data_IF_125468115158
#
_entry.id   IF_125468115158
#
_cell.length_a   1.000
_cell.length_b   1.000
_cell.length_c   1.000
_cell.angle_alpha   90.00
_cell.angle_beta   90.00
_cell.angle_gamma   90.00
#
_symmetry.space_group_name_H-M   'P 1'
#
loop_
_entity.id
_entity.type
_entity.pdbx_description
1 polymer ?
#
# COMPACT_ATOMS: atom_id res chain seq x y z
N UNK A 1 -18.30 -11.79 -6.90
CA UNK A 1 -17.70 -11.43 -5.57
C UNK A 1 -16.13 -11.91 -4.97
N UNK A 2 -15.50 -10.89 -5.38
CA UNK A 2 -14.11 -11.36 -5.11
C UNK A 2 -13.95 -10.86 -3.54
N UNK A 3 -13.39 -12.12 -2.75
CA UNK A 3 -12.67 -11.75 -1.25
C UNK A 3 -11.09 -12.29 -1.34
N UNK A 4 -10.36 -11.14 -1.06
CA UNK A 4 -8.70 -11.09 -1.34
C UNK A 4 -8.19 -10.96 0.02
N UNK A 5 -7.06 -11.86 0.67
CA UNK A 5 -6.61 -11.76 1.31
C UNK A 5 -5.09 -11.70 1.01
N UNK A 6 -4.89 -10.23 0.54
CA UNK A 6 -3.34 -10.80 -0.05
C UNK A 6 -2.74 -9.95 0.87
N UNK A 7 -1.27 -11.10 0.91
CA UNK A 7 -0.11 -11.26 1.57
C UNK A 7 1.04 -10.52 0.80
N UNK A 8 1.65 -9.51 0.95
CA UNK A 8 2.51 -8.87 0.52
C UNK A 8 4.09 -9.12 0.95
N UNK A 9 4.42 -9.41 0.23
CA UNK A 9 5.94 -9.18 -0.39
C UNK A 9 6.62 -8.40 -0.74
N UNK A 10 7.10 -7.13 -0.48
CA UNK A 10 7.30 -5.77 -0.89
C UNK A 10 8.92 -6.06 -1.14
N UNK A 11 8.98 -5.80 -2.00
CA UNK A 11 10.80 -5.24 -2.33
C UNK A 11 10.57 -3.56 -2.47
N UNK A 12 10.77 -3.24 -1.62
CA UNK A 12 10.61 -1.47 -1.91
C UNK A 12 12.06 -0.63 -2.42
N UNK A 13 11.35 -0.26 -3.59
CA UNK A 13 12.47 0.77 -4.07
C UNK A 13 11.79 2.17 -3.86
N UNK A 14 12.58 2.98 -2.69
CA UNK A 14 12.06 4.19 -2.28
C UNK A 14 12.59 5.05 -3.24
N UNK A 15 11.23 5.51 -4.16
CA UNK A 15 11.78 6.95 -4.80
C UNK A 15 12.13 8.10 -4.23
N UNK A 16 12.72 7.95 -2.86
CA UNK A 16 13.97 9.10 -2.83
C UNK A 16 14.49 9.08 -3.34
N UNK A 17 15.69 9.96 -3.17
CA UNK A 17 17.29 10.28 -3.42
C UNK A 17 18.03 9.99 -2.40
N UNK A 18 18.20 8.89 -1.76
CA UNK A 18 19.06 8.71 -0.52
C UNK A 18 20.08 7.18 -0.90
N UNK A 19 20.88 7.25 -1.09
CA UNK A 19 22.36 6.72 -1.28
C UNK A 19 22.43 5.47 -0.36
N UNK A 20 21.56 5.31 0.45
CA UNK A 20 21.61 4.22 1.29
C UNK A 20 20.19 3.35 1.42
N UNK A 21 19.80 2.75 0.69
CA UNK A 21 18.58 2.07 0.42
C UNK A 21 18.42 1.19 1.78
N UNK A 22 17.81 1.55 2.84
CA UNK A 22 17.33 0.82 4.07
C UNK A 22 17.09 -0.82 3.85
N UNK A 23 18.03 -1.66 4.70
CA UNK A 23 18.23 -2.93 3.97
C UNK A 23 16.87 -4.05 4.51
N UNK A 24 15.78 -3.08 5.45
CA UNK A 24 14.73 -3.51 5.69
C UNK A 24 13.30 -4.02 4.97
N UNK A 25 13.28 -5.12 4.90
CA UNK A 25 12.24 -5.11 3.42
C UNK A 25 11.16 -4.53 3.87
N UNK A 26 10.18 -3.81 3.17
CA UNK A 26 8.95 -3.44 3.70
C UNK A 26 7.94 -4.68 3.27
N UNK A 27 7.64 -5.09 4.23
CA UNK A 27 6.18 -6.38 4.67
C UNK A 27 5.10 -5.59 4.15
N UNK A 28 3.79 -5.98 3.79
CA UNK A 28 2.53 -5.74 4.46
C UNK A 28 1.69 -6.77 4.19
N UNK A 29 0.74 -6.78 4.76
CA UNK A 29 -0.54 -7.03 4.95
C UNK A 29 -1.90 -6.07 4.31
N UNK A 30 -2.66 -6.61 3.47
CA UNK A 30 -3.61 -6.04 3.28
C UNK A 30 -4.75 -6.83 3.02
N UNK A 31 -5.91 -6.47 3.31
CA UNK A 31 -7.00 -7.10 3.10
C UNK A 31 -8.42 -6.18 2.19
N UNK A 32 -8.98 -6.47 1.91
CA UNK A 32 -10.31 -5.97 1.51
C UNK A 32 -11.91 -6.62 1.81
N UNK A 33 -12.38 -5.95 1.93
CA UNK A 33 -13.79 -6.48 1.85
C UNK A 33 -14.24 -6.65 0.34
N UNK A 34 -15.73 -7.71 0.58
CA UNK A 34 -15.89 -7.50 -0.64
C UNK A 34 -16.01 -6.10 -1.49
N UNK A 35 -16.51 -5.94 -3.03
CA UNK A 35 -16.22 -4.54 -3.64
C UNK A 35 -18.18 -4.86 -4.02
N UNK A 36 -18.68 -3.46 -3.58
CA UNK A 36 -20.20 -2.96 -3.69
C UNK A 36 -20.21 -2.10 -5.03
N UNK A 37 -20.52 -2.75 -6.09
CA UNK A 37 -21.20 -1.87 -7.17
C UNK A 37 -21.41 -0.35 -6.82
N UNK A 38 -21.32 0.41 -7.43
CA UNK A 38 -21.47 1.86 -7.09
C UNK A 38 -21.68 2.89 -8.49
N UNK A 39 -22.24 2.70 -9.23
CA UNK A 39 -22.49 3.51 -10.47
C UNK A 39 -21.62 2.43 -11.29
N UNK A 40 -20.73 3.22 -12.36
CA UNK A 40 -19.82 2.86 -13.09
C UNK A 40 -18.96 2.36 -12.59
N UNK A 41 -18.25 2.02 -11.01
CA UNK A 41 -17.94 1.00 -10.50
C UNK A 41 -17.98 0.43 -9.30
N UNK A 42 -16.75 -0.73 -9.03
CA UNK A 42 -16.78 -1.04 -7.91
C UNK A 42 -16.08 -0.64 -6.94
N UNK A 43 -16.65 -0.25 -5.84
CA UNK A 43 -15.82 0.20 -4.45
C UNK A 43 -15.83 -0.72 -3.01
N UNK A 44 -14.80 -0.99 -3.12
CA UNK A 44 -14.27 -2.04 -1.23
C UNK A 44 -13.61 -1.48 -0.34
N UNK A 45 -13.96 -1.12 0.99
CA UNK A 45 -13.38 -0.89 1.95
C UNK A 45 -11.65 -2.00 2.33
N UNK A 46 -10.99 -1.97 2.72
CA UNK A 46 -10.11 -2.65 3.33
C UNK A 46 -8.70 -2.02 4.21
N UNK A 47 -8.08 -2.36 4.97
CA UNK A 47 -7.03 -2.15 5.53
C UNK A 47 -6.18 -2.99 5.29
N UNK A 48 -4.57 -2.24 5.69
CA UNK A 48 -3.28 -2.53 5.41
C UNK A 48 -2.67 -2.27 6.83
N UNK A 49 -1.67 -3.25 6.82
CA UNK A 49 -0.91 -3.37 7.73
C UNK A 49 0.83 -3.57 6.71
N UNK A 50 1.26 -2.62 7.12
CA UNK A 50 2.95 -2.50 6.68
C UNK A 50 3.97 -1.61 7.30
N UNK A 51 4.63 -2.30 7.28
CA UNK A 51 6.39 -1.61 7.91
C UNK A 51 7.67 -1.59 7.14
N UNK A 52 7.94 -0.35 7.26
CA UNK A 52 8.83 0.74 6.28
C UNK A 52 9.94 0.85 7.37
N UNK A 53 10.89 0.88 6.97
CA UNK A 53 12.43 2.08 7.52
C UNK A 53 13.24 2.50 6.44
N UNK A 54 13.27 3.94 6.47
CA UNK A 54 14.84 4.66 5.35
C UNK A 54 15.30 5.23 6.41
N UNK A 55 16.12 5.77 5.87
CA UNK A 55 17.26 6.73 6.59
C UNK A 55 17.14 7.89 5.52
N UNK A 56 16.66 8.44 6.64
CA UNK A 56 16.18 10.52 6.40
C UNK A 56 16.55 11.63 6.91
N UNK A 57 17.90 12.15 6.31
CA UNK A 57 18.56 13.36 6.50
C UNK A 57 17.78 14.64 6.55
N UNK A 58 17.21 15.16 8.06
CA UNK A 58 16.99 15.98 8.61
C UNK A 58 17.87 17.44 8.93
N UNK A 59 17.98 18.29 7.94
CA UNK A 59 18.42 20.01 8.06
C UNK A 59 19.67 20.02 7.75
N UNK A 60 20.24 20.88 7.97
CA UNK A 60 21.57 21.34 7.33
C UNK A 60 22.72 20.45 8.22
N UNK A 61 22.59 19.73 9.16
CA UNK A 61 23.92 19.11 9.83
C UNK A 61 22.98 17.60 9.39
N UNK A 62 24.40 16.92 8.99
CA UNK A 62 24.64 15.94 9.17
C UNK A 62 24.50 14.58 9.91
N UNK A 63 22.75 15.02 9.98
CA UNK A 63 22.04 13.59 11.14
C UNK A 63 20.97 13.02 10.37
N UNK A 64 21.41 12.09 9.82
CA UNK A 64 21.03 11.24 8.72
C UNK A 64 19.96 10.26 10.15
N UNK A 65 18.88 10.24 10.34
CA UNK A 65 18.33 9.24 11.59
C UNK A 65 16.98 8.04 10.72
N UNK A 66 17.29 6.58 11.35
CA UNK A 66 16.38 5.83 10.82
C UNK A 66 14.84 6.48 11.07
N UNK A 67 14.34 6.01 10.50
CA UNK A 67 13.00 6.33 10.92
C UNK A 67 11.72 5.00 9.94
N UNK A 68 11.86 3.84 11.58
CA UNK A 68 11.59 2.61 11.25
C UNK A 68 9.90 2.50 11.96
N UNK A 69 8.42 2.30 11.06
CA UNK A 69 7.55 2.38 11.65
C UNK A 69 6.75 1.30 11.05
N UNK A 70 5.63 1.00 12.07
CA UNK A 70 4.59 0.07 11.68
C UNK A 70 3.57 1.04 11.43
N UNK A 71 2.99 0.71 10.36
CA UNK A 71 1.67 1.62 9.63
C UNK A 71 0.53 0.86 9.57
N UNK A 72 -0.49 1.03 10.35
CA UNK A 72 -1.74 0.49 9.97
C UNK A 72 -3.00 2.04 9.41
N UNK A 73 -3.85 1.47 8.45
CA UNK A 73 -4.29 1.83 7.43
C UNK A 73 -5.75 1.34 7.23
N UNK A 74 -6.69 2.61 7.04
CA UNK A 74 -7.92 1.86 6.36
C UNK A 74 -8.02 2.85 5.09
N UNK A 75 -7.94 1.79 4.24
CA UNK A 75 -8.32 2.37 2.28
C UNK A 75 -9.54 2.00 2.13
N UNK A 76 -10.22 3.07 0.91
CA UNK A 76 -11.52 2.77 0.34
C UNK A 76 -10.25 2.41 -1.20
N UNK A 77 -10.63 1.54 -1.79
CA UNK A 77 -10.23 0.65 -3.55
C UNK A 77 -11.18 1.29 -4.29
N UNK A 78 -10.79 1.76 -5.36
CA UNK A 78 -11.94 1.52 -6.71
C UNK A 78 -11.25 0.85 -7.54
N UNK A 79 -12.20 -0.36 -8.19
CA UNK A 79 -12.24 -1.34 -9.61
C UNK A 79 -12.79 -0.51 -10.44
N UNK A 80 -11.75 -0.08 -11.30
CA UNK A 80 -11.94 0.36 -12.63
C UNK A 80 -12.16 -0.60 -13.44
N UNK A 81 -12.17 -1.55 -13.78
CA UNK A 81 -12.39 -2.86 -14.39
C UNK A 81 -13.60 -2.34 -15.05
N UNK A 82 -14.99 -2.01 -14.48
CA UNK A 82 -16.00 -1.78 -15.37
C UNK A 82 -16.27 -0.99 -16.12
N UNK A 83 -15.44 0.31 -16.16
CA UNK A 83 -15.06 1.19 -17.32
C UNK A 83 -13.65 0.69 -18.40
N UNK A 84 -12.99 0.31 -17.93
CA UNK A 84 -11.25 0.21 -18.36
C UNK A 84 -11.78 -1.28 -18.92
N UNK A 85 -12.91 -1.89 -19.54
CA UNK A 85 -12.92 -3.76 -19.47
C UNK A 85 -12.02 -3.47 -20.90
N UNK A 86 -10.70 -3.21 -21.96
CA UNK A 86 -10.23 -3.33 -22.62
C UNK A 86 -8.94 -4.06 -22.42
N UNK A 87 -9.06 -4.10 -21.06
CA UNK A 87 -7.38 -5.04 -20.09
C UNK A 87 -8.24 -6.85 -20.30
N UNK A 88 -9.35 -6.84 -20.81
CA UNK A 88 -10.23 -8.27 -20.18
C UNK A 88 -10.64 -8.56 -18.54
N UNK A 89 -11.16 -9.27 -18.02
CA UNK A 89 -11.96 -9.67 -17.26
C UNK A 89 -10.90 -9.97 -15.84
N UNK A 90 -10.05 -10.34 -16.36
CA UNK A 90 -8.61 -10.71 -15.62
C UNK A 90 -7.97 -9.94 -15.26
N UNK A 91 -7.84 -8.52 -15.57
CA UNK A 91 -7.46 -7.61 -15.17
C UNK A 91 -8.02 -6.53 -14.57
N UNK A 92 -7.90 -6.18 -13.30
CA UNK A 92 -8.50 -5.43 -12.71
C UNK A 92 -7.83 -3.75 -12.08
N UNK A 93 -7.88 -2.85 -12.59
CA UNK A 93 -6.65 -1.63 -12.61
C UNK A 93 -7.88 -0.90 -11.57
N UNK A 94 -6.85 -0.54 -10.15
CA UNK A 94 -7.96 -0.01 -9.35
C UNK A 94 -7.13 1.48 -9.20
N UNK A 95 -7.92 2.18 -8.27
CA UNK A 95 -7.33 3.28 -6.82
C UNK A 95 -8.00 3.14 -6.16
N UNK A 96 -6.61 3.41 -4.99
CA UNK A 96 -6.86 3.37 -3.93
C UNK A 96 -6.26 4.78 -2.67
N UNK A 97 -7.01 5.26 -1.87
CA UNK A 97 -6.52 6.32 -0.78
C UNK A 97 -7.46 6.11 0.50
N UNK A 98 -6.63 6.43 1.23
CA UNK A 98 -7.29 6.01 2.90
C UNK A 98 -6.19 6.72 4.20
N UNK A 99 -6.21 6.90 5.17
CA UNK A 99 -6.01 7.07 6.29
C UNK A 99 -5.11 6.21 7.15
N UNK A 100 -4.16 6.44 7.57
CA UNK A 100 -3.38 5.55 7.96
C UNK A 100 -2.28 6.27 9.31
N UNK A 101 -2.06 5.35 10.09
CA UNK A 101 -1.58 5.48 11.06
C UNK A 101 -0.29 4.97 11.74
N UNK A 102 0.78 5.63 12.06
CA UNK A 102 1.82 5.34 11.94
C UNK A 102 2.21 5.04 13.80
N UNK A 103 3.25 4.12 14.04
CA UNK A 103 3.86 3.88 15.13
C UNK A 103 5.10 4.03 15.00
N UNK A 104 6.20 4.65 15.79
CA UNK A 104 7.23 4.53 15.93
C UNK A 104 7.64 3.57 16.11
N UNK A 105 8.86 2.81 15.82
CA UNK A 105 9.66 1.80 15.97
C UNK A 105 11.01 1.97 17.10
N UNK A 106 11.51 3.34 16.67
CA UNK A 106 12.86 3.78 17.38
C UNK A 106 12.31 4.87 18.30
N UNK A 107 12.92 5.17 19.18
CA UNK A 107 13.10 6.57 19.77
C UNK A 107 13.19 7.71 19.32
N UNK A 108 13.52 8.13 18.30
CA UNK A 108 13.15 9.12 16.93
C UNK A 108 12.30 9.47 16.07
N UNK A 109 11.43 8.52 16.73
CA UNK A 109 10.15 8.67 16.08
C UNK A 109 8.83 8.29 16.75
N UNK A 110 7.94 9.13 17.06
CA UNK A 110 6.61 9.14 17.28
C UNK A 110 5.45 9.23 16.41
N UNK A 111 5.78 8.81 15.30
CA UNK A 111 4.29 8.01 14.78
C UNK A 111 3.56 9.70 14.35
N UNK A 112 2.41 9.49 13.66
CA UNK A 112 1.19 9.82 14.18
C UNK A 112 0.33 9.49 12.71
N UNK A 113 -0.60 10.44 12.37
CA UNK A 113 -1.77 10.14 11.71
C UNK A 113 -1.07 11.19 10.27
N UNK A 114 -1.92 9.81 9.14
CA UNK A 114 -1.09 10.01 7.49
C UNK A 114 -2.25 10.04 6.61
N UNK A 115 -1.80 9.86 5.40
CA UNK A 115 -2.61 9.89 4.09
C UNK A 115 -1.70 8.90 3.20
N UNK A 116 -2.85 7.97 2.55
CA UNK A 116 -2.27 7.01 1.29
C UNK A 116 -2.98 7.11 0.20
N UNK A 117 -2.33 7.40 -0.81
CA UNK A 117 -3.03 7.48 -2.24
C UNK A 117 -2.07 6.56 -3.19
N UNK A 118 -2.52 5.55 -4.09
CA UNK A 118 -1.70 5.03 -4.80
C UNK A 118 -2.54 4.22 -6.02
N UNK A 119 -2.25 3.52 -6.86
CA UNK A 119 -2.94 2.69 -7.94
C UNK A 119 -2.21 0.89 -7.68
N UNK A 120 -3.09 -0.01 -8.25
CA UNK A 120 -3.07 -1.25 -8.32
C UNK A 120 -3.89 -1.57 -9.71
N UNK A 121 -2.92 -2.70 -10.39
CA UNK A 121 -2.77 -3.55 -11.40
C UNK A 121 -3.41 -5.14 -11.00
N UNK A 122 -4.13 -5.32 -10.63
CA UNK A 122 -4.80 -6.93 -10.49
C UNK A 122 -4.71 -7.73 -11.25
N UNK A 123 -3.81 -9.10 -11.61
CA UNK A 123 -3.87 -9.94 -12.34
C UNK A 123 -4.84 -11.32 -11.34
N UNK A 124 -6.23 -11.69 -11.59
CA UNK A 124 -6.56 -13.40 -11.28
C UNK A 124 -6.30 -14.66 -11.98
N UNK A 125 -5.53 -15.54 -11.79
CA UNK A 125 -5.34 -16.20 -12.89
C UNK A 125 -6.76 -17.22 -12.81
N UNK A 126 -7.53 -17.44 -14.27
CA UNK A 126 -8.95 -18.12 -14.18
C UNK A 126 -8.61 -19.13 -13.33
N UNK A 127 -9.59 -19.66 -13.09
CA UNK A 127 -10.43 -21.33 -12.31
C UNK A 127 -9.13 -21.11 -11.23
N UNK A 128 -8.32 -20.11 -10.83
CA UNK A 128 -7.61 -20.24 -9.47
C UNK A 128 -8.24 -19.04 -8.25
N UNK A 129 -8.25 -19.41 -7.16
CA UNK A 129 -8.09 -18.38 -6.19
C UNK A 129 -7.34 -17.45 -6.12
N UNK A 130 -5.85 -17.62 -6.86
CA UNK A 130 -4.42 -17.00 -6.82
C UNK A 130 -4.86 -15.78 -7.71
N UNK A 131 -3.95 -14.64 -7.48
CA UNK A 131 -3.53 -13.61 -8.47
C UNK A 131 -2.61 -13.17 -7.98
N UNK A 132 -2.08 -11.89 -9.17
CA UNK A 132 -1.06 -10.81 -8.77
C UNK A 132 -1.08 -9.61 -8.82
N UNK A 133 -0.30 -8.76 -8.02
CA UNK A 133 -1.16 -7.30 -8.13
C UNK A 133 0.50 -6.50 -8.35
N UNK A 134 0.54 -6.13 -8.95
CA UNK A 134 1.63 -4.60 -9.04
C UNK A 134 0.81 -3.37 -8.66
N UNK A 135 1.66 -2.32 -7.83
CA UNK A 135 0.86 -1.55 -7.06
C UNK A 135 2.08 -0.20 -7.12
N UNK A 136 1.67 0.88 -6.66
CA UNK A 136 2.44 2.13 -6.76
C UNK A 136 1.21 3.05 -5.51
N UNK A 137 2.00 3.62 -4.54
CA UNK A 137 1.47 4.04 -3.58
C UNK A 137 2.33 5.29 -3.18
N UNK A 138 1.83 6.39 -2.82
CA UNK A 138 2.50 7.64 -2.31
C UNK A 138 1.71 7.29 -0.82
N UNK A 139 2.93 7.87 0.35
CA UNK A 139 2.24 8.23 1.66
C UNK A 139 2.96 9.76 2.00
N UNK A 140 1.93 9.82 3.15
CA UNK A 140 2.45 11.28 3.66
C UNK A 140 2.33 10.94 5.22
N UNK A 141 3.73 11.11 6.14
CA UNK A 141 3.42 10.73 7.42
C UNK A 141 3.82 11.88 8.04
N UNK A 142 3.74 11.49 9.61
CA UNK A 142 4.49 12.63 10.17
C UNK A 142 5.92 12.60 10.42
N UNK A 143 6.60 13.64 10.49
CA UNK A 143 8.04 13.14 10.18
C UNK A 143 8.61 13.73 11.49
N UNK A 144 10.25 13.61 12.56
CA UNK A 144 10.27 13.96 13.24
C UNK A 144 10.84 15.30 13.86
N UNK A 145 10.53 16.46 12.81
CA UNK A 145 10.94 17.30 12.65
C UNK A 145 9.38 18.18 12.35
N UNK A 146 8.39 17.76 13.31
CA UNK A 146 6.88 18.47 13.06
C UNK A 146 6.72 19.02 11.70
N UNK A 147 6.68 18.33 10.66
CA UNK A 147 6.61 18.22 9.81
C UNK A 147 5.63 17.02 8.27
N UNK A 148 5.54 16.94 7.50
CA UNK A 148 4.58 16.02 7.00
C UNK A 148 6.12 15.24 5.85
N UNK A 149 6.07 14.57 5.83
CA UNK A 149 7.37 13.92 4.71
C UNK A 149 6.60 12.64 4.15
N UNK A 150 7.05 12.65 2.63
CA UNK A 150 6.29 12.22 1.62
C UNK A 150 7.20 11.04 0.79
N UNK A 151 6.77 10.15 0.71
CA UNK A 151 7.43 9.13 0.20
C UNK A 151 6.69 7.77 -0.57
N UNK A 152 7.31 7.38 -1.53
CA UNK A 152 6.97 6.44 -2.52
C UNK A 152 7.01 4.98 -2.24
N UNK A 153 6.01 3.58 -2.86
CA UNK A 153 6.94 2.85 -2.90
C UNK A 153 5.98 2.20 -3.92
N UNK A 154 6.52 1.58 -5.00
CA UNK A 154 6.26 0.76 -5.90
C UNK A 154 6.35 -1.35 -5.64
N UNK A 155 6.45 -1.98 -6.08
CA UNK A 155 6.10 -3.42 -5.64
C UNK A 155 4.41 -4.57 -6.58
N UNK A 156 5.06 -5.56 -6.13
CA UNK A 156 4.26 -6.69 -6.27
C UNK A 156 3.81 -7.64 -5.31
N UNK A 157 2.66 -8.17 -5.25
CA UNK A 157 1.98 -8.68 -4.45
C UNK A 157 1.77 -10.03 -5.43
N UNK A 158 1.43 -11.16 -3.88
CA UNK A 158 0.05 -12.49 -4.42
C UNK A 158 -0.99 -12.17 -3.73
N UNK A 159 -2.24 -12.40 -5.00
CA UNK A 159 -3.57 -12.32 -4.35
C UNK A 159 -3.89 -13.56 -4.06
N UNK A 160 -4.65 -13.51 -2.67
CA UNK A 160 -5.59 -14.68 -2.51
C UNK A 160 -7.37 -14.44 -2.24
N UNK A 161 -7.49 -14.89 -2.95
CA UNK A 161 -9.03 -14.61 -2.94
C UNK A 161 -10.36 -16.05 -2.37
N UNK A 162 -10.80 -15.28 -0.92
CA UNK A 162 -11.76 -16.43 -0.30
C UNK A 162 -12.98 -16.42 -1.29
N UNK A 163 -12.81 -17.24 -1.97
CA UNK A 163 -13.91 -17.57 -3.16
C UNK A 163 -15.49 -18.40 -2.16
N UNK A 164 -16.30 -17.41 -2.03
CA UNK A 164 -17.86 -18.28 -1.11
C UNK A 164 -18.00 -18.94 -2.19
N UNK A 165 -17.64 -20.73 -2.28
CA UNK A 165 -18.83 -21.53 -2.83
C UNK A 165 -20.24 -21.74 -2.46
N UNK A 166 -20.99 -20.54 -3.07
CA UNK A 166 -22.54 -20.71 -3.36
C UNK A 166 -22.94 -21.72 -3.93
#
# INVERSE_FOLDING_TARGET
TFYGIPVYFRPSLLLEDDKNPSSLPNLGFDFSLPYLPIGPVNVSLGGRLITFGFDKEFGTINDSKKIKSITIGGLVKTDLQPILNFFGDNVHPSIEAGITYSLGWDENYDGGLGVVVGGTLDYWFENSPLGVRLFGNGYMIPSPADALTGFGNIGASVLLSLKRND
#
